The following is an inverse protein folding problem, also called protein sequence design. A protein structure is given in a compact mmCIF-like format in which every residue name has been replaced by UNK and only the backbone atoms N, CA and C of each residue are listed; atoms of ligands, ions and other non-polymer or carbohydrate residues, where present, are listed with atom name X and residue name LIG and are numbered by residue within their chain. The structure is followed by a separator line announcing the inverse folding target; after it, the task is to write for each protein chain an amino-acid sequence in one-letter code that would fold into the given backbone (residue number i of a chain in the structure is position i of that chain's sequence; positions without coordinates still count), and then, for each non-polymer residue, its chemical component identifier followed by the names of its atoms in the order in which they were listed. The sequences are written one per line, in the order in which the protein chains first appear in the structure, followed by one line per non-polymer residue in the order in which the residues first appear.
data_IF_111953746236
#
_entry.id   IF_111953746236
#
_cell.length_a   1.000
_cell.length_b   1.000
_cell.length_c   1.000
_cell.angle_alpha   90.00
_cell.angle_beta   90.00
_cell.angle_gamma   90.00
#
_symmetry.space_group_name_H-M   'P 1'
#
loop_
_entity.id
_entity.type
_entity.pdbx_description
1 polymer ?
#
# COMPACT_ATOMS: atom_id res chain seq x y z
N UNK A 1 -24.36 -7.78 22.87
CA UNK A 1 -22.82 -7.99 22.53
C UNK A 1 -22.07 -8.25 21.06
N UNK A 2 -21.31 -7.07 21.16
CA UNK A 2 -20.93 -7.21 19.80
C UNK A 2 -19.52 -6.41 19.90
N UNK A 3 -18.04 -6.57 20.40
CA UNK A 3 -16.82 -6.07 20.53
C UNK A 3 -16.43 -5.82 19.31
N UNK A 4 -16.65 -5.38 18.44
CA UNK A 4 -15.77 -4.95 17.14
C UNK A 4 -15.52 -3.71 16.72
N UNK A 5 -15.38 -2.41 18.22
CA UNK A 5 -15.14 -1.45 17.85
C UNK A 5 -13.38 -0.90 18.38
N UNK A 6 -12.47 -1.53 17.97
CA UNK A 6 -11.24 -1.58 18.97
C UNK A 6 -10.23 -1.63 17.79
N UNK A 7 -9.72 -1.30 16.93
CA UNK A 7 -8.84 -0.71 16.27
C UNK A 7 -8.89 0.38 15.16
N UNK A 8 -8.18 1.48 15.53
CA UNK A 8 -7.91 2.60 15.01
C UNK A 8 -9.13 3.63 15.49
N UNK A 9 -9.00 4.75 16.17
CA UNK A 9 -10.02 5.87 16.42
C UNK A 9 -10.35 6.51 14.95
N UNK A 10 -11.02 6.23 14.21
CA UNK A 10 -11.31 6.31 12.94
C UNK A 10 -10.39 7.17 12.09
N UNK A 11 -9.76 6.71 11.01
CA UNK A 11 -9.40 7.07 10.11
C UNK A 11 -9.71 8.49 9.42
N UNK A 12 -8.76 9.51 9.57
CA UNK A 12 -9.86 10.98 8.53
C UNK A 12 -10.45 9.97 7.80
N UNK A 13 -11.66 10.44 7.32
CA UNK A 13 -12.93 9.79 5.96
C UNK A 13 -11.86 10.92 4.28
N UNK A 14 -10.73 11.56 4.62
CA UNK A 14 -10.27 12.38 3.51
C UNK A 14 -9.36 11.26 3.10
N UNK A 15 -8.50 10.95 4.24
CA UNK A 15 -7.16 10.06 3.91
C UNK A 15 -7.71 8.97 3.68
N UNK A 16 -8.31 7.96 4.18
CA UNK A 16 -9.47 7.07 3.68
C UNK A 16 -9.82 6.99 2.30
N UNK A 17 -10.46 7.96 1.74
CA UNK A 17 -11.02 8.05 0.58
C UNK A 17 -9.71 8.71 -0.27
N UNK A 18 -9.17 9.00 0.04
CA UNK A 18 -7.58 9.13 -1.14
C UNK A 18 -7.24 8.40 -1.00
N UNK A 19 -6.38 7.21 -0.31
CA UNK A 19 -6.17 5.68 -0.12
C UNK A 19 -6.56 4.75 -1.37
N UNK A 20 -8.28 4.70 -1.62
CA UNK A 20 -9.08 4.03 -1.96
C UNK A 20 -8.77 4.55 -3.30
N UNK A 21 -8.86 5.93 -3.64
CA UNK A 21 -8.60 6.39 -4.94
C UNK A 21 -7.30 5.80 -5.45
N UNK A 22 -6.42 5.83 -4.56
CA UNK A 22 -4.98 5.46 -5.58
C UNK A 22 -4.76 3.87 -4.85
N UNK A 23 -5.29 3.46 -4.05
CA UNK A 23 -5.58 1.92 -4.43
C UNK A 23 -5.82 1.67 -5.61
N UNK A 24 -7.05 1.73 -6.12
CA UNK A 24 -8.15 1.49 -6.94
C UNK A 24 -7.54 2.13 -8.68
N UNK A 25 -6.68 3.17 -8.66
CA UNK A 25 -6.08 3.81 -9.68
C UNK A 25 -5.57 3.07 -10.24
N UNK A 26 -5.86 3.62 -11.93
CA UNK A 26 -6.89 4.11 -12.26
C UNK A 26 -8.38 4.09 -12.69
N UNK A 27 -8.65 3.03 -12.02
CA UNK A 27 -10.41 2.71 -11.64
C UNK A 27 -11.37 3.26 -11.31
N UNK A 28 -12.36 3.86 -11.92
CA UNK A 28 -12.84 4.94 -11.40
C UNK A 28 -13.85 4.45 -9.87
N UNK A 29 -14.47 5.35 -9.38
CA UNK A 29 -15.15 4.94 -8.25
C UNK A 29 -16.49 5.94 -8.47
N UNK A 30 -17.52 5.47 -8.14
CA UNK A 30 -18.52 6.29 -8.19
C UNK A 30 -18.74 7.13 -6.98
N UNK A 31 -19.81 8.74 -7.40
CA UNK A 31 -19.96 8.95 -6.00
C UNK A 31 -20.97 8.45 -5.17
N UNK A 32 -22.46 8.18 -5.99
CA UNK A 32 -23.08 7.63 -5.37
C UNK A 32 -22.64 6.75 -4.36
N UNK A 33 -21.54 5.83 -4.71
CA UNK A 33 -21.25 4.55 -4.02
C UNK A 33 -20.18 5.28 -2.56
N UNK A 34 -19.66 6.15 -2.73
CA UNK A 34 -18.67 6.89 -1.75
C UNK A 34 -19.37 7.66 -0.83
N UNK A 35 -21.10 8.21 -1.47
CA UNK A 35 -21.73 8.92 -0.06
C UNK A 35 -22.34 7.51 0.63
N UNK A 36 -22.73 6.94 -0.02
CA UNK A 36 -23.69 5.62 0.03
C UNK A 36 -22.85 4.79 1.71
N UNK A 37 -21.30 4.83 0.63
CA UNK A 37 -20.43 4.21 1.72
C UNK A 37 -20.52 4.97 3.60
N UNK A 38 -19.98 6.49 2.75
CA UNK A 38 -19.53 7.10 4.17
C UNK A 38 -21.20 7.62 4.74
N UNK A 39 -21.94 7.29 3.94
CA UNK A 39 -23.47 8.42 4.81
C UNK A 39 -23.30 10.01 4.84
N UNK A 40 -22.75 10.00 3.76
CA UNK A 40 -22.59 11.77 3.36
C UNK A 40 -23.47 12.24 1.80
N UNK A 41 -23.64 13.65 2.46
CA UNK A 41 -24.00 13.95 1.06
C UNK A 41 -23.15 14.88 0.42
N UNK A 42 -23.66 15.74 -1.10
CA UNK A 42 -22.64 15.61 -1.98
C UNK A 42 -22.16 17.27 -1.75
N UNK A 43 -22.35 17.79 -0.72
CA UNK A 43 -21.47 18.63 -0.80
C UNK A 43 -20.40 18.95 0.68
N UNK A 44 -20.84 17.45 1.36
CA UNK A 44 -19.68 17.11 2.23
C UNK A 44 -18.22 16.77 1.11
N UNK A 45 -18.72 15.42 0.26
CA UNK A 45 -17.63 15.13 -0.70
C UNK A 45 -17.24 15.89 -1.51
N UNK A 46 -17.80 17.13 -1.83
CA UNK A 46 -16.81 17.98 -2.42
C UNK A 46 -15.77 18.97 -2.22
N UNK A 47 -16.22 19.03 -0.34
CA UNK A 47 -15.45 19.21 0.53
C UNK A 47 -14.09 18.59 0.68
N UNK A 48 -14.32 17.25 0.88
CA UNK A 48 -13.55 16.15 0.75
C UNK A 48 -12.37 16.00 -0.34
N UNK A 49 -13.05 16.20 -1.30
CA UNK A 49 -12.53 16.18 -2.57
C UNK A 49 -11.48 17.35 -3.29
N UNK A 50 -11.96 18.56 -2.44
CA UNK A 50 -10.95 19.83 -2.61
C UNK A 50 -9.61 19.57 -1.84
N UNK A 51 -9.81 18.92 -0.47
CA UNK A 51 -8.69 18.87 -0.30
C UNK A 51 -7.81 17.38 0.03
N UNK A 52 -8.35 16.39 -0.97
CA UNK A 52 -7.67 15.37 -1.57
C UNK A 52 -7.01 15.87 -2.74
N UNK A 53 -7.54 16.48 -3.55
CA UNK A 53 -6.68 17.30 -4.78
C UNK A 53 -5.49 18.35 -4.18
N UNK A 54 -6.19 18.32 -3.13
CA UNK A 54 -4.73 19.53 -3.00
C UNK A 54 -3.29 18.82 -2.50
N UNK A 55 -3.92 17.50 -1.84
CA UNK A 55 -2.95 16.54 -0.85
C UNK A 55 -2.38 15.76 -2.64
N UNK A 56 -3.15 15.52 -3.63
CA UNK A 56 -2.80 14.70 -4.46
C UNK A 56 -1.76 15.65 -5.16
N UNK A 57 -1.82 16.95 -5.46
CA UNK A 57 -0.92 17.64 -6.23
C UNK A 57 0.15 18.01 -5.63
N UNK A 58 0.44 17.42 -4.67
CA UNK A 58 1.66 17.63 -3.66
C UNK A 58 2.39 15.85 -4.42
N UNK A 59 2.16 15.49 -4.94
CA UNK A 59 2.68 14.34 -5.60
C UNK A 59 2.60 14.14 -7.00
N UNK A 60 2.21 15.12 -7.53
CA UNK A 60 1.96 15.20 -8.59
C UNK A 60 0.89 14.16 -9.08
N UNK A 61 -0.10 14.23 -8.77
CA UNK A 61 -1.11 13.07 -9.13
C UNK A 61 -1.89 13.75 -9.52
N UNK A 62 -3.24 13.67 -10.25
CA UNK A 62 -4.47 14.33 -10.55
C UNK A 62 -5.90 13.59 -9.99
N UNK A 63 -6.29 14.07 -9.40
CA UNK A 63 -7.88 14.03 -9.17
C UNK A 63 -8.79 14.05 -10.09
N UNK A 64 -9.08 13.14 -11.15
CA UNK A 64 -9.83 13.72 -12.01
C UNK A 64 -11.53 13.24 -11.94
N UNK A 65 -12.37 14.09 -11.63
CA UNK A 65 -14.04 13.60 -11.75
C UNK A 65 -14.52 14.38 -13.05
N UNK A 66 -15.38 12.72 -13.17
CA UNK A 66 -15.57 12.27 -15.15
C UNK A 66 -17.13 12.21 -14.08
N UNK A 67 -18.13 13.00 -14.60
CA UNK A 67 -19.38 13.12 -14.37
C UNK A 67 -20.05 12.15 -13.28
N UNK A 68 -20.06 11.42 -12.68
CA UNK A 68 -20.42 10.56 -11.58
C UNK A 68 -19.51 9.81 -10.61
N UNK A 69 -18.15 9.74 -11.44
CA UNK A 69 -16.63 8.68 -11.36
C UNK A 69 -15.98 9.65 -10.80
N UNK A 70 -15.20 9.54 -10.08
CA UNK A 70 -13.57 9.35 -9.32
C UNK A 70 -12.39 9.00 -9.70
N UNK A 71 -11.33 9.56 -10.12
CA UNK A 71 -10.24 8.66 -10.25
C UNK A 71 -8.90 9.58 -9.94
N UNK A 72 -7.92 9.08 -9.55
CA UNK A 72 -6.81 9.59 -9.08
C UNK A 72 -5.50 8.85 -10.38
N UNK A 73 -5.25 9.43 -11.03
CA UNK A 73 -3.90 9.61 -12.18
C UNK A 73 -2.67 9.77 -11.61
N UNK A 74 -1.59 9.35 -12.30
CA UNK A 74 -0.14 9.84 -12.18
C UNK A 74 0.68 8.77 -12.38
N UNK A 75 2.14 8.98 -12.33
CA UNK A 75 2.93 8.22 -12.24
C UNK A 75 2.97 7.10 -11.00
N UNK A 76 2.70 5.34 -11.11
CA UNK A 76 2.96 4.61 -10.51
C UNK A 76 3.72 4.64 -9.10
N UNK A 77 4.97 5.33 -8.94
CA UNK A 77 5.84 5.70 -7.90
C UNK A 77 5.14 7.14 -6.92
N UNK A 78 4.62 8.00 -7.41
CA UNK A 78 3.92 8.96 -7.29
C UNK A 78 2.73 8.25 -6.69
N UNK A 79 2.08 7.80 -6.66
CA UNK A 79 1.25 6.95 -6.47
C UNK A 79 1.41 6.10 -4.97
N UNK A 80 2.48 5.27 -4.92
CA UNK A 80 2.90 4.62 -3.91
C UNK A 80 3.60 5.53 -2.91
N UNK A 81 4.51 6.67 -3.16
CA UNK A 81 4.45 8.02 -2.32
C UNK A 81 3.35 8.33 -1.51
N UNK A 82 2.68 8.61 -2.01
CA UNK A 82 1.49 9.30 -1.65
C UNK A 82 0.53 8.08 -0.76
N UNK A 83 1.10 7.33 -1.43
CA UNK A 83 0.08 5.95 -0.07
C UNK A 83 0.95 5.90 1.34
N UNK A 84 2.13 5.82 0.84
CA UNK A 84 2.95 5.72 2.00
C UNK A 84 2.85 6.91 3.15
N UNK A 85 3.07 7.67 2.53
CA UNK A 85 3.13 9.05 3.62
C UNK A 85 1.62 8.95 4.38
N UNK A 86 0.20 8.64 3.90
CA UNK A 86 -0.74 8.38 5.07
C UNK A 86 -0.25 7.69 5.44
N UNK A 87 -0.44 6.42 5.52
CA UNK A 87 -0.20 4.89 6.43
C UNK A 87 0.90 5.34 7.41
N UNK A 88 1.98 5.83 7.18
CA UNK A 88 3.02 6.82 8.32
C UNK A 88 1.96 7.63 9.08
N UNK A 89 1.66 8.69 8.50
CA UNK A 89 1.12 9.23 9.51
C UNK A 89 -0.13 8.42 10.12
N UNK A 90 -1.12 7.50 9.82
CA UNK A 90 -1.69 6.41 10.26
C UNK A 90 -1.13 5.96 11.26
N UNK A 91 0.41 5.25 11.35
CA UNK A 91 1.08 4.56 12.29
C UNK A 91 1.18 5.91 13.10
N UNK A 92 1.78 6.74 13.18
CA UNK A 92 1.91 7.91 14.43
C UNK A 92 0.96 7.69 15.13
N UNK A 93 -0.62 8.19 14.54
CA UNK A 93 -2.06 8.04 15.51
C UNK A 93 -2.37 7.20 16.01
N UNK A 94 -1.82 5.60 15.61
CA UNK A 94 -2.49 4.28 16.06
C UNK A 94 -1.96 4.20 17.62
N UNK A 95 -3.08 3.55 18.34
CA UNK A 95 -2.89 3.21 19.59
C UNK A 95 -1.96 2.05 19.52
N UNK A 96 -2.46 1.06 18.44
CA UNK A 96 -1.78 -0.32 18.46
C UNK A 96 -0.92 -0.34 17.11
N UNK A 97 0.26 -0.06 17.30
CA UNK A 97 1.80 0.07 16.06
C UNK A 97 1.65 -1.22 15.14
N UNK A 98 1.22 -2.32 15.71
CA UNK A 98 0.68 -3.91 14.98
C UNK A 98 -0.45 -3.62 13.90
N UNK A 99 -1.34 -2.92 14.36
CA UNK A 99 -2.75 -3.28 13.44
C UNK A 99 -3.25 -1.61 13.00
N UNK A 100 -2.42 -1.01 13.22
CA UNK A 100 -2.80 0.57 12.52
C UNK A 100 -2.97 0.27 10.67
N UNK A 101 -2.65 -0.55 10.05
CA UNK A 101 -3.04 -0.74 8.44
C UNK A 101 -4.49 -0.48 8.24
N UNK A 102 -5.27 -0.12 7.14
CA UNK A 102 -6.45 -0.23 7.03
C UNK A 102 -6.65 -1.57 6.25
N UNK A 103 -8.10 -2.17 6.71
CA UNK A 103 -8.60 -3.19 6.68
C UNK A 103 -9.63 -2.91 5.42
N UNK A 104 -11.27 -1.87 5.64
CA UNK A 104 -11.96 -2.04 4.64
C UNK A 104 -11.54 -1.07 3.69
N UNK A 105 -11.91 -0.57 2.36
CA UNK A 105 -12.45 -1.54 2.00
C UNK A 105 -11.71 -2.79 1.20
N UNK A 106 -11.14 -2.85 1.35
CA UNK A 106 -9.73 -3.38 0.19
C UNK A 106 -8.77 -4.39 1.17
N UNK A 107 -8.13 -4.16 2.70
CA UNK A 107 -7.63 -4.74 3.10
C UNK A 107 -8.01 -5.81 3.39
N UNK A 108 -7.30 -6.63 4.54
CA UNK A 108 -7.91 -7.88 5.44
C UNK A 108 -7.44 -7.93 6.56
N UNK A 109 -7.71 -8.61 7.96
CA UNK A 109 -6.99 -9.38 8.80
C UNK A 109 -6.34 -9.94 8.52
N UNK A 110 -6.20 -11.07 7.85
CA UNK A 110 -5.31 -11.81 6.96
C UNK A 110 -3.95 -11.19 6.23
N UNK A 111 -4.64 -10.34 5.62
CA UNK A 111 -3.52 -9.26 4.88
C UNK A 111 -2.16 -9.00 6.12
N UNK A 112 -2.69 -8.03 6.93
CA UNK A 112 -2.30 -7.60 8.05
C UNK A 112 -1.34 -8.46 8.52
N UNK A 113 -1.97 -9.85 9.23
CA UNK A 113 -1.41 -10.91 10.01
C UNK A 113 0.00 -11.52 9.14
N UNK A 114 -0.16 -11.60 7.57
CA UNK A 114 0.46 -12.43 6.89
C UNK A 114 2.13 -11.35 6.77
N UNK A 115 1.28 -9.97 6.81
CA UNK A 115 2.92 -9.04 6.66
C UNK A 115 3.55 -8.57 7.74
N UNK A 116 3.04 -8.51 9.21
CA UNK A 116 3.34 -8.88 10.35
C UNK A 116 4.36 -10.08 10.90
N UNK A 117 3.80 -11.41 10.67
CA UNK A 117 4.10 -12.51 11.02
C UNK A 117 5.37 -12.43 9.86
N UNK A 118 5.81 -12.25 8.32
CA UNK A 118 7.09 -11.92 7.33
C UNK A 118 7.29 -11.06 7.87
N UNK A 119 7.23 -9.94 8.02
CA UNK A 119 8.72 -8.64 9.21
C UNK A 119 8.95 -9.56 10.43
N UNK A 120 8.58 -10.00 11.51
CA UNK A 120 8.81 -10.78 12.81
C UNK A 120 9.98 -12.21 12.19
N UNK A 121 9.57 -12.57 11.04
CA UNK A 121 9.89 -13.77 10.98
C UNK A 121 11.87 -13.00 9.55
N UNK A 122 11.42 -11.85 8.61
CA UNK A 122 12.63 -11.00 8.92
C UNK A 122 13.57 -11.02 9.96
N UNK A 123 13.24 -10.05 11.18
CA UNK A 123 13.51 -9.36 12.06
C UNK A 123 14.50 -10.72 13.19
N UNK A 124 14.22 -12.20 13.08
CA UNK A 124 14.85 -13.07 13.94
C UNK A 124 15.98 -13.51 12.81
N UNK A 125 16.40 -12.73 11.70
CA UNK A 125 17.75 -13.16 11.07
C UNK A 125 18.60 -11.81 10.38
N UNK A 126 17.49 -10.80 10.82
CA UNK A 126 17.99 -9.24 10.55
C UNK A 126 18.07 -8.30 11.53
N UNK A 127 18.97 -7.68 11.41
CA UNK A 127 18.96 -6.40 12.66
C UNK A 127 17.66 -5.08 11.93
N UNK A 128 16.55 -4.87 12.37
CA UNK A 128 15.68 -4.27 11.91
C UNK A 128 15.15 -2.91 12.93
N UNK A 129 15.20 -1.75 12.88
CA UNK A 129 14.41 -0.58 13.63
C UNK A 129 13.32 -0.82 13.36
N UNK A 130 12.40 -0.32 14.40
CA UNK A 130 11.27 -0.64 14.74
C UNK A 130 10.50 0.31 13.11
N UNK A 131 11.43 1.68 13.47
CA UNK A 131 10.87 1.95 11.90
C UNK A 131 10.93 2.15 10.46
N UNK A 132 12.08 0.99 10.25
CA UNK A 132 12.19 -0.03 9.07
C UNK A 132 11.30 -1.32 9.24
N UNK A 133 10.68 -1.80 10.26
CA UNK A 133 9.61 -2.79 10.15
C UNK A 133 8.19 -2.13 9.40
N UNK A 134 7.74 -0.76 10.27
CA UNK A 134 6.96 -0.09 10.02
C UNK A 134 6.73 0.50 8.10
N UNK A 135 8.06 1.18 7.97
CA UNK A 135 8.60 1.03 6.38
C UNK A 135 7.93 -0.35 5.17
N UNK A 136 8.46 -1.51 5.96
CA UNK A 136 8.00 -2.52 5.25
C UNK A 136 6.58 -3.19 5.58
N UNK A 137 6.42 -2.29 6.54
CA UNK A 137 4.45 -3.19 6.55
C UNK A 137 3.91 -2.03 5.71
N UNK A 138 4.27 -1.01 5.74
CA UNK A 138 3.44 -0.14 4.59
C UNK A 138 3.98 -0.53 3.22
N UNK A 139 4.92 -0.51 2.77
CA UNK A 139 5.39 -1.23 1.62
C UNK A 139 4.94 -2.23 1.01
N UNK A 140 4.47 -3.13 1.95
CA UNK A 140 4.35 -4.50 1.27
C UNK A 140 2.63 -4.44 1.61
N UNK A 141 2.00 -3.67 1.95
CA UNK A 141 0.54 -3.35 2.02
C UNK A 141 0.28 -2.86 0.78
N UNK A 142 0.91 -1.42 0.18
CA UNK A 142 0.71 -0.62 -0.30
C UNK A 142 1.44 -1.38 -1.41
N UNK A 143 2.37 -2.12 -1.86
CA UNK A 143 2.55 -3.32 -3.17
C UNK A 143 1.32 -4.12 -3.35
N UNK A 144 0.67 -4.94 -2.15
CA UNK A 144 -0.19 -5.73 -2.25
C UNK A 144 -1.34 -5.51 -2.88
N UNK A 145 -1.99 -4.18 -2.73
CA UNK A 145 -3.50 -3.86 -2.72
C UNK A 145 -3.20 -3.50 -4.01
N UNK A 146 -1.74 -2.31 -4.77
CA UNK A 146 -1.94 -1.91 -6.17
C UNK A 146 -1.88 -2.80 -7.07
N UNK A 147 -1.54 -3.87 -6.47
CA UNK A 147 -1.28 -4.81 -7.80
C UNK A 147 -2.36 -6.13 -7.53
N UNK A 148 -3.41 -5.62 -6.69
CA UNK A 148 -4.27 -6.52 -6.75
C UNK A 148 -5.65 -5.86 -7.56
N UNK A 149 -5.59 -4.36 -6.92
CA UNK A 149 -7.36 -3.45 -7.63
C UNK A 149 -6.36 -2.60 -8.08
N UNK A 150 -5.36 -2.42 -8.49
CA UNK A 150 -4.86 -1.47 -9.53
C UNK A 150 -4.79 -1.74 -10.86
N UNK A 151 -3.83 -0.60 -11.57
CA UNK A 151 -3.24 -1.32 -12.63
C UNK A 151 -2.12 -0.70 -12.71
N UNK A 152 -1.02 -1.48 -12.35
CA UNK A 152 0.49 -1.19 -11.54
C UNK A 152 1.63 -1.73 -13.29
N UNK A 153 2.01 -0.46 -13.51
CA UNK A 153 3.27 -0.40 -15.12
C UNK A 153 4.27 -0.49 -14.24
N UNK A 154 4.97 -1.52 -14.25
CA UNK A 154 6.57 -1.66 -13.82
C UNK A 154 7.59 -1.79 -15.35
N UNK A 155 8.13 -1.38 -14.61
CA UNK A 155 9.81 -1.37 -15.81
C UNK A 155 10.04 -2.92 -15.61
N UNK A 156 10.61 -3.40 -17.04
CA UNK A 156 11.19 -4.36 -17.53
C UNK A 156 12.51 -4.73 -16.13
N UNK A 157 12.83 -6.19 -15.95
CA UNK A 157 13.79 -6.17 -15.13
C UNK A 157 14.89 -5.58 -15.51
N UNK A 158 15.31 -5.99 -17.07
CA UNK A 158 16.48 -5.66 -17.69
C UNK A 158 16.86 -4.12 -17.80
N UNK A 159 15.74 -3.20 -17.61
CA UNK A 159 16.22 -1.66 -17.58
C UNK A 159 16.28 -1.62 -16.34
N UNK A 160 16.51 -2.13 -15.23
CA UNK A 160 16.45 -1.53 -13.91
C UNK A 160 18.00 -2.46 -13.35
N UNK A 161 17.84 -3.56 -13.85
CA UNK A 161 19.29 -4.85 -13.08
C UNK A 161 19.97 -4.71 -14.48
N UNK A 162 21.41 -5.01 -14.26
CA UNK A 162 22.49 -5.69 -15.05
C UNK A 162 22.56 -7.06 -14.49
N UNK A 163 22.61 -7.91 -15.54
CA UNK A 163 22.61 -9.62 -14.69
C UNK A 163 23.90 -9.33 -13.20
N UNK A 164 24.68 -8.41 -13.72
CA UNK A 164 25.88 -8.16 -12.17
C UNK A 164 25.15 -7.65 -11.23
N UNK A 165 24.11 -7.05 -10.84
CA UNK A 165 23.35 -6.43 -9.85
C UNK A 165 22.53 -7.59 -9.48
N UNK A 166 22.02 -8.08 -10.59
CA UNK A 166 20.87 -9.45 -10.01
C UNK A 166 21.93 -9.93 -9.45
N UNK A 167 22.81 -10.81 -9.59
CA UNK A 167 23.52 -11.64 -9.18
C UNK A 167 24.28 -11.30 -7.96
N UNK A 168 24.31 -10.14 -7.29
CA UNK A 168 25.16 -9.63 -6.30
C UNK A 168 23.99 -9.81 -5.15
N UNK A 169 22.47 -9.46 -5.77
CA UNK A 169 21.50 -9.57 -4.94
C UNK A 169 20.75 -10.64 -4.44
N UNK A 170 20.63 -11.31 -5.53
CA UNK A 170 20.85 -13.56 -5.37
C UNK A 170 22.04 -13.89 -4.15
N UNK A 171 23.23 -13.75 -4.23
CA UNK A 171 24.35 -13.67 -3.29
C UNK A 171 24.03 -13.59 -2.18
N UNK A 172 22.61 -12.85 -1.53
CA UNK A 172 21.98 -12.76 -0.12
C UNK A 172 21.09 -13.40 -0.31
N UNK A 173 21.55 -14.81 -0.29
CA UNK A 173 20.38 -16.23 -0.35
C UNK A 173 19.15 -15.63 0.95
N UNK A 174 19.49 -15.55 1.62
CA UNK A 174 18.63 -15.72 3.16
C UNK A 174 17.57 -14.08 2.71
N UNK A 175 17.75 -13.32 2.10
CA UNK A 175 16.74 -12.29 1.76
C UNK A 175 16.15 -12.15 0.98
N UNK A 176 17.09 -12.57 0.20
CA UNK A 176 16.12 -12.78 -1.20
C UNK A 176 15.06 -13.88 -1.29
N UNK A 177 15.63 -15.27 -0.63
CA UNK A 177 14.47 -16.66 -0.48
C UNK A 177 13.43 -15.50 0.36
N UNK A 178 13.69 -14.93 1.70
CA UNK A 178 12.58 -14.30 2.17
C UNK A 178 11.63 -13.38 1.75
N UNK A 179 12.43 -12.52 0.43
CA UNK A 179 11.50 -11.40 -0.23
C UNK A 179 10.95 -12.24 -1.20
N UNK A 180 10.99 -13.33 -2.24
CA UNK A 180 10.42 -14.45 -2.88
C UNK A 180 8.95 -14.68 -1.95
N UNK A 181 9.69 -15.37 -0.86
CA UNK A 181 8.16 -16.24 0.06
C UNK A 181 7.40 -15.43 0.21
N UNK A 182 7.41 -13.80 0.77
CA UNK A 182 6.63 -13.06 1.31
C UNK A 182 5.92 -12.36 -0.03
N UNK A 183 6.14 -12.37 -1.38
CA UNK A 183 5.49 -11.78 -2.26
C UNK A 183 4.79 -12.78 -2.48
N UNK A 184 5.30 -14.48 -2.52
CA UNK A 184 4.04 -15.32 -3.02
C UNK A 184 3.18 -15.50 -2.11
N UNK A 185 3.41 -15.60 -0.66
CA UNK A 185 2.51 -15.62 0.77
C UNK A 185 1.59 -14.70 0.85
N UNK A 186 1.81 -13.25 0.17
CA UNK A 186 0.90 -11.74 -0.64
C UNK A 186 -0.09 -12.45 -1.33
N UNK A 187 0.80 -13.17 -2.19
CA UNK A 187 0.18 -13.22 -3.85
C UNK A 187 -1.10 -14.32 -3.21
N UNK A 188 -0.68 -15.45 -2.39
CA UNK A 188 -2.00 -16.43 -2.40
C UNK A 188 -2.76 -15.72 -1.36
N UNK A 189 -3.49 -14.36 -0.99
CA UNK A 189 -4.30 -14.04 -0.68
C UNK A 189 -5.33 -14.05 -1.21
N UNK A 190 -4.70 -13.61 -2.84
CA UNK A 190 -5.64 -12.95 -3.94
C UNK A 190 -5.61 -14.24 -5.30
N UNK A 191 -6.46 -14.47 -5.74
CA UNK A 191 -6.55 -15.60 -6.87
C UNK A 191 -6.24 -15.02 -8.29
N UNK A 192 -6.40 -14.06 -8.54
CA UNK A 192 -6.21 -12.73 -9.31
C UNK A 192 -5.01 -12.35 -9.92
N UNK A 193 -3.75 -12.68 -9.09
CA UNK A 193 -2.33 -11.53 -9.61
C UNK A 193 -1.31 -12.37 -9.00
N UNK A 194 0.15 -12.30 -9.71
CA UNK A 194 0.99 -12.53 -8.84
C UNK A 194 2.04 -11.92 -9.41
N UNK A 195 2.91 -11.24 -8.28
CA UNK A 195 4.15 -10.40 -8.38
C UNK A 195 5.16 -10.83 -9.43
N UNK A 196 5.82 -9.78 -10.34
CA UNK A 196 6.51 -10.02 -11.40
C UNK A 196 8.01 -10.02 -10.64
N UNK A 197 8.50 -10.73 -11.08
CA UNK A 197 10.19 -11.13 -10.80
C UNK A 197 10.88 -9.89 -10.29
N UNK A 198 10.71 -8.86 -10.88
CA UNK A 198 11.28 -7.35 -10.14
C UNK A 198 11.15 -6.89 -8.82
N UNK A 199 9.84 -7.34 -8.19
CA UNK A 199 9.71 -7.04 -7.11
C UNK A 199 9.97 -7.88 -6.10
N UNK A 200 10.59 -8.76 -6.40
CA UNK A 200 11.55 -9.68 -5.61
C UNK A 200 13.19 -8.80 -4.89
N UNK A 201 13.57 -8.48 -6.15
CA UNK A 201 14.64 -7.92 -6.59
C UNK A 201 14.86 -6.58 -5.71
N UNK A 202 13.75 -5.83 -5.94
CA UNK A 202 13.31 -4.60 -5.29
C UNK A 202 12.76 -4.47 -3.76
N UNK A 203 12.27 -5.36 -3.53
CA UNK A 203 12.35 -5.69 -1.89
C UNK A 203 12.85 -6.14 -1.08
N UNK A 204 13.96 -6.98 -1.89
CA UNK A 204 15.16 -7.25 -1.71
C UNK A 204 16.75 -6.06 -1.01
N UNK A 205 16.30 -5.17 -1.48
CA UNK A 205 17.08 -3.95 -2.13
C UNK A 205 16.49 -2.86 -1.07
N UNK A 206 15.54 -3.02 -0.93
CA UNK A 206 14.50 -2.12 0.24
C UNK A 206 15.09 -2.56 1.92
N UNK A 207 15.08 -4.21 1.93
CA UNK A 207 15.14 -4.38 2.67
C UNK A 207 16.93 -4.42 3.36
N UNK A 208 17.87 -4.63 2.74
CA UNK A 208 19.18 -4.40 2.72
C UNK A 208 19.10 -3.12 2.57
N UNK A 209 18.97 -2.32 2.16
CA UNK A 209 19.02 -0.66 2.45
C UNK A 209 18.66 0.00 4.02
N UNK A 210 17.54 -0.54 4.34
CA UNK A 210 16.72 -0.12 5.43
C UNK A 210 17.47 -1.11 6.62
N UNK A 211 18.33 -1.86 6.47
CA UNK A 211 19.02 -2.25 7.69
C UNK A 211 20.03 -1.40 8.55
#
# INVERSE_FOLDING_TARGET
MELSKMAVETINRENELALWLMVSSPRPVTNEWIMDHYQIDMATLHQDLAVIKDFASTFRLTLNPEFDQLSIYGHENDIQQAMLFILMDLHGQASDKKNYLPQEPFGTQRLTNVINNGIDNLAAFTDLSDASKTDLANYLWTLTLRYHFGVVKHAHFQQLFTHKQAHTIEAYDQLFKWSERMLNDLSQLYRDFDFPELETYLLTLRVWLNK
#
